data_IF_999614856309
#
_entry.id   IF_999614856309
#
_cell.length_a   1.000
_cell.length_b   1.000
_cell.length_c   1.000
_cell.angle_alpha   90.00
_cell.angle_beta   90.00
_cell.angle_gamma   90.00
#
_symmetry.space_group_name_H-M   'P 1'
#
loop_
_entity.id
_entity.type
_entity.pdbx_description
1 polymer ?
#
# COMPACT_ATOMS: atom_id res chain seq x y z
N UNK A 1 -15.74 -10.46 15.59
CA UNK A 1 -15.36 -10.10 16.42
C UNK A 1 -14.04 -10.62 16.80
N UNK A 2 -14.38 -12.10 17.86
CA UNK A 2 -13.48 -12.87 18.58
C UNK A 2 -12.00 -12.77 17.84
N UNK A 3 -11.88 -12.49 16.40
CA UNK A 3 -10.68 -12.60 15.72
C UNK A 3 -9.84 -11.64 16.22
N UNK A 4 -10.50 -10.55 16.34
CA UNK A 4 -10.24 -8.81 16.62
C UNK A 4 -9.90 -8.61 17.92
N UNK A 5 -10.57 -9.58 18.89
CA UNK A 5 -10.48 -8.70 20.25
C UNK A 5 -9.08 -10.16 20.46
N UNK A 6 -8.60 -11.17 20.13
CA UNK A 6 -7.77 -12.65 19.75
C UNK A 6 -6.51 -11.82 19.60
N UNK A 7 -6.32 -11.16 18.09
CA UNK A 7 -4.81 -10.75 17.32
C UNK A 7 -4.67 -9.31 17.78
N UNK A 8 -5.79 -8.53 17.31
CA UNK A 8 -5.41 -6.97 17.45
C UNK A 8 -4.76 -6.65 18.52
N UNK A 9 -5.83 -6.38 19.78
CA UNK A 9 -6.04 -5.77 20.91
C UNK A 9 -4.55 -6.26 21.41
N UNK A 10 -4.05 -7.26 21.59
CA UNK A 10 -2.58 -8.12 22.10
C UNK A 10 -1.59 -7.72 21.04
N UNK A 11 -1.49 -7.41 20.02
CA UNK A 11 -0.52 -7.57 18.91
C UNK A 11 0.05 -5.61 18.63
N UNK A 12 -1.17 -4.83 19.22
CA UNK A 12 -0.77 -3.65 18.98
C UNK A 12 -0.38 -3.18 20.04
N UNK A 13 -0.94 -3.71 21.56
CA UNK A 13 -0.48 -3.19 22.89
C UNK A 13 1.74 -3.67 22.66
N UNK A 14 1.71 -5.48 22.19
CA UNK A 14 3.11 -5.36 22.26
C UNK A 14 4.10 -4.72 21.23
N UNK A 15 3.46 -4.35 20.20
CA UNK A 15 4.52 -3.44 18.94
C UNK A 15 4.04 -1.98 19.50
N UNK A 16 3.60 -1.52 20.05
CA UNK A 16 3.72 -0.14 20.95
C UNK A 16 4.65 -0.03 22.31
N UNK A 17 5.24 -1.35 22.39
CA UNK A 17 5.83 -1.10 23.57
C UNK A 17 7.13 -1.57 23.54
N UNK A 18 7.30 -2.79 22.34
CA UNK A 18 8.33 -3.38 22.06
C UNK A 18 8.98 -3.27 21.00
N UNK A 19 8.48 -2.66 19.96
CA UNK A 19 9.05 -2.44 18.18
C UNK A 19 9.03 -1.22 18.32
N UNK A 20 9.58 -0.58 16.96
CA UNK A 20 10.16 0.45 16.32
C UNK A 20 9.30 0.23 14.64
N UNK A 21 8.93 1.26 14.23
CA UNK A 21 8.55 1.54 12.78
C UNK A 21 9.58 2.59 12.31
N UNK A 22 9.46 2.51 11.17
CA UNK A 22 10.43 3.15 10.16
C UNK A 22 9.72 4.62 9.81
N UNK A 23 8.17 4.85 10.20
CA UNK A 23 7.71 5.89 9.91
C UNK A 23 6.71 6.02 11.09
N UNK A 24 6.31 7.19 11.90
CA UNK A 24 5.69 7.14 13.00
C UNK A 24 4.43 6.62 12.74
N UNK A 25 3.62 5.38 13.03
CA UNK A 25 2.42 5.11 12.77
C UNK A 25 1.12 4.90 13.94
N UNK A 26 0.34 5.53 13.38
CA UNK A 26 -0.60 5.78 14.25
C UNK A 26 -1.65 4.21 14.70
N UNK A 27 -2.09 3.81 15.82
CA UNK A 27 -2.74 2.62 15.95
C UNK A 27 -3.78 2.14 14.75
N UNK A 28 -4.62 3.42 15.03
CA UNK A 28 -5.75 3.71 13.90
C UNK A 28 -5.36 3.01 12.43
N UNK A 29 -4.25 3.49 12.46
CA UNK A 29 -3.82 3.66 10.67
C UNK A 29 -3.72 1.87 10.47
N UNK A 30 -2.78 1.24 11.75
CA UNK A 30 -2.08 -0.34 11.51
C UNK A 30 -3.57 -1.26 11.36
N UNK A 31 -4.31 -0.83 12.46
CA UNK A 31 -5.65 -1.47 12.28
C UNK A 31 -6.76 -1.00 10.83
N UNK A 32 -6.65 -0.32 10.22
CA UNK A 32 -7.46 0.36 8.97
C UNK A 32 -6.89 -0.76 7.90
N UNK A 33 -5.07 -0.83 8.21
CA UNK A 33 -4.15 -1.65 7.31
C UNK A 33 -4.58 -2.88 7.13
N UNK A 34 -5.14 -3.87 8.46
CA UNK A 34 -5.64 -5.07 8.56
C UNK A 34 -7.11 -4.90 7.76
N UNK A 35 -7.92 -3.84 7.53
CA UNK A 35 -9.14 -3.91 6.96
C UNK A 35 -9.26 -3.68 5.54
N UNK A 36 -7.95 -2.71 5.11
CA UNK A 36 -8.29 -3.12 3.66
C UNK A 36 -7.29 -4.25 2.69
N UNK A 37 -6.48 -4.71 3.60
CA UNK A 37 -6.29 -6.10 3.64
C UNK A 37 -6.96 -7.36 3.06
N UNK A 38 -7.92 -7.50 4.20
CA UNK A 38 -8.93 -7.79 4.15
C UNK A 38 -9.98 -8.19 3.12
N UNK A 39 -10.63 -6.62 3.30
CA UNK A 39 -11.12 -6.40 2.27
C UNK A 39 -11.07 -6.78 0.24
N UNK A 40 -9.32 -6.74 -0.09
CA UNK A 40 -8.94 -6.54 -0.75
C UNK A 40 -8.40 -8.54 -0.91
N UNK A 41 -8.66 -9.10 0.16
CA UNK A 41 -8.61 -10.96 -0.17
C UNK A 41 -9.63 -11.57 -0.21
N UNK A 42 -10.50 -10.79 0.91
CA UNK A 42 -11.93 -12.01 0.85
C UNK A 42 -13.05 -11.28 -0.53
N UNK A 43 -13.54 -11.96 -0.84
CA UNK A 43 -14.25 -12.12 -2.30
C UNK A 43 -15.68 -11.12 -1.84
N UNK A 44 -15.65 -10.38 -2.70
CA UNK A 44 -16.63 -9.01 -3.04
C UNK A 44 -17.89 -9.19 -2.33
N UNK A 45 -18.36 -10.92 -3.63
CA UNK A 45 -19.33 -11.11 -3.03
C UNK A 45 -19.51 -12.51 -2.52
N UNK A 46 -20.23 -12.74 -1.84
CA UNK A 46 -20.84 -13.98 -1.52
C UNK A 46 -21.99 -14.91 -2.49
N UNK A 47 -21.83 -15.66 -3.30
CA UNK A 47 -22.50 -15.81 -3.79
C UNK A 47 -23.59 -16.95 -3.39
N UNK A 48 -24.85 -16.25 -3.43
CA UNK A 48 -26.17 -16.60 -2.62
C UNK A 48 -26.27 -18.13 -2.71
N UNK A 49 -26.12 -18.63 -1.75
CA UNK A 49 -25.97 -20.07 -1.44
C UNK A 49 -24.83 -20.70 -0.94
N UNK A 50 -23.53 -20.31 -1.32
CA UNK A 50 -22.45 -20.37 -1.05
C UNK A 50 -22.51 -20.64 0.65
N UNK A 51 -21.57 -22.21 0.70
CA UNK A 51 -21.40 -22.40 2.23
C UNK A 51 -20.75 -21.52 2.92
N UNK A 52 -21.09 -21.56 4.38
CA UNK A 52 -20.32 -20.19 4.67
C UNK A 52 -18.29 -20.16 4.69
N UNK A 53 -17.69 -19.00 4.87
CA UNK A 53 -16.54 -19.35 4.38
C UNK A 53 -15.64 -19.72 5.93
N UNK A 54 -14.79 -21.07 5.32
CA UNK A 54 -14.25 -21.97 5.75
C UNK A 54 -13.66 -21.12 7.22
N UNK A 55 -14.05 -21.24 8.03
CA UNK A 55 -13.25 -20.37 9.42
C UNK A 55 -12.06 -20.90 9.78
N UNK A 56 -11.32 -21.68 9.49
CA UNK A 56 -9.93 -21.74 9.17
C UNK A 56 -9.08 -21.32 8.23
N UNK A 57 -9.77 -21.08 7.24
CA UNK A 57 -9.59 -20.11 5.87
C UNK A 57 -9.75 -18.85 6.28
N UNK A 58 -10.56 -17.94 6.70
CA UNK A 58 -10.38 -17.13 7.46
C UNK A 58 -9.40 -16.51 8.44
N UNK A 59 -9.06 -17.62 9.36
CA UNK A 59 -7.92 -17.37 10.42
C UNK A 59 -6.74 -17.02 9.49
N UNK A 60 -6.20 -17.96 8.60
CA UNK A 60 -5.06 -17.79 8.35
C UNK A 60 -5.10 -16.47 7.26
N UNK A 61 -6.09 -16.20 6.40
CA UNK A 61 -6.20 -14.74 6.23
C UNK A 61 -6.31 -13.44 7.37
N UNK A 62 -6.33 -13.68 8.27
CA UNK A 62 -6.60 -12.92 9.57
C UNK A 62 -5.45 -12.32 9.86
N UNK A 63 -4.72 -14.10 10.38
CA UNK A 63 -3.18 -13.90 10.31
C UNK A 63 -2.27 -13.31 9.29
N UNK A 64 -2.80 -13.21 8.20
CA UNK A 64 -1.48 -12.78 7.44
C UNK A 64 -1.62 -11.05 7.26
N UNK A 65 -3.41 -10.86 7.49
CA UNK A 65 -3.52 -9.54 7.30
C UNK A 65 -2.85 -9.07 8.06
N UNK A 66 -2.65 -9.15 9.58
CA UNK A 66 -1.97 -8.49 10.89
C UNK A 66 -0.65 -8.57 11.01
N UNK A 67 -0.14 -9.70 10.15
CA UNK A 67 1.14 -10.18 10.48
C UNK A 67 1.75 -8.70 9.59
N UNK A 68 1.48 -8.62 7.99
CA UNK A 68 1.80 -7.44 7.38
C UNK A 68 1.34 -5.96 7.43
N UNK A 69 0.26 -5.74 8.71
CA UNK A 69 -0.27 -4.23 9.00
C UNK A 69 0.26 -4.30 10.06
N UNK A 70 0.78 -4.63 11.13
CA UNK A 70 1.57 -4.87 12.25
C UNK A 70 3.35 -4.74 11.95
N UNK A 71 3.45 -5.55 11.17
CA UNK A 71 4.92 -5.64 10.86
C UNK A 71 5.36 -5.46 9.62
N UNK A 72 4.84 -4.82 8.95
CA UNK A 72 5.12 -4.63 7.24
C UNK A 72 5.85 -3.95 7.62
N UNK A 73 5.85 -2.23 8.20
CA UNK A 73 6.63 -0.93 8.45
C UNK A 73 7.41 -1.13 9.51
N UNK A 74 8.07 -2.44 10.53
CA UNK A 74 9.11 -2.06 11.62
C UNK A 74 9.98 -1.76 10.84
N UNK A 75 10.90 -1.05 11.46
CA UNK A 75 12.22 -0.62 11.42
C UNK A 75 13.35 -1.52 11.85
N UNK A 76 14.06 -1.55 10.00
CA UNK A 76 15.85 -2.69 10.59
C UNK A 76 16.86 -1.97 10.26
N UNK A 77 17.63 -1.60 11.18
CA UNK A 77 18.64 -0.93 10.96
C UNK A 77 20.03 -1.63 11.74
N UNK A 78 21.37 -0.88 11.54
CA UNK A 78 22.21 -1.82 11.83
C UNK A 78 22.49 -2.62 13.03
N UNK A 79 21.73 -2.54 14.26
CA UNK A 79 22.16 -2.67 15.38
C UNK A 79 20.59 -3.78 15.44
N UNK A 80 19.30 -3.12 15.35
CA UNK A 80 18.50 -3.94 15.75
C UNK A 80 17.33 -4.19 14.14
N UNK A 81 17.06 -5.49 13.86
CA UNK A 81 15.96 -5.83 12.97
C UNK A 81 15.11 -6.11 13.93
N UNK A 82 14.31 -5.28 14.06
CA UNK A 82 12.49 -5.43 14.64
C UNK A 82 11.63 -6.34 13.83
N UNK A 83 11.72 -6.65 12.00
CA UNK A 83 11.45 -7.66 12.07
C UNK A 83 11.69 -8.89 11.90
N UNK A 84 12.77 -9.75 11.70
CA UNK A 84 13.14 -10.61 12.73
C UNK A 84 12.57 -11.05 14.60
N UNK A 85 12.57 -10.15 15.49
CA UNK A 85 11.92 -10.08 16.13
C UNK A 85 10.91 -10.05 16.62
N UNK A 86 9.52 -9.40 15.71
CA UNK A 86 8.54 -9.54 15.48
C UNK A 86 7.97 -10.95 14.86
N UNK A 87 8.74 -11.24 14.14
CA UNK A 87 8.01 -13.03 13.58
C UNK A 87 8.46 -14.02 14.59
N UNK A 88 9.63 -13.55 15.61
CA UNK A 88 9.91 -15.14 16.54
C UNK A 88 8.74 -14.61 17.12
N UNK A 89 8.31 -13.83 18.00
CA UNK A 89 7.33 -13.23 19.07
C UNK A 89 6.08 -13.59 18.50
N UNK A 90 5.83 -13.53 17.19
CA UNK A 90 4.36 -13.83 16.39
C UNK A 90 4.10 -15.22 16.49
N UNK A 91 5.28 -16.07 16.30
CA UNK A 91 5.36 -17.44 15.97
C UNK A 91 5.32 -18.38 17.55
N UNK A 92 5.86 -17.37 18.09
CA UNK A 92 5.79 -17.87 19.61
C UNK A 92 4.45 -17.28 20.47
N UNK A 93 3.84 -16.19 20.37
CA UNK A 93 2.96 -15.87 20.67
C UNK A 93 1.77 -16.78 20.71
N UNK A 94 1.43 -17.09 18.94
CA UNK A 94 0.26 -17.40 18.15
C UNK A 94 0.51 -18.88 17.56
N UNK A 95 -0.37 -19.89 18.32
CA UNK A 95 -0.47 -21.19 17.54
C UNK A 95 -1.49 -21.44 16.71
N UNK A 96 -2.43 -21.03 16.79
CA UNK A 96 -3.47 -21.23 16.06
C UNK A 96 -3.55 -21.48 14.34
N UNK A 97 -2.40 -20.67 13.28
CA UNK A 97 -2.01 -20.80 12.53
C UNK A 97 -0.48 -20.99 12.92
N UNK A 98 -0.52 -22.10 12.19
CA UNK A 98 1.13 -22.33 11.65
C UNK A 98 1.87 -21.75 10.47
N UNK A 99 2.68 -21.73 10.94
CA UNK A 99 3.79 -21.34 10.10
C UNK A 99 5.26 -22.15 9.60
N UNK A 100 6.06 -22.30 8.53
CA UNK A 100 6.94 -23.39 8.38
C UNK A 100 8.04 -22.69 9.56
N UNK A 101 9.03 -23.74 9.67
CA UNK A 101 10.36 -23.51 10.45
C UNK A 101 11.20 -22.75 9.96
N UNK A 102 11.35 -22.38 8.72
CA UNK A 102 12.83 -22.09 8.29
C UNK A 102 11.81 -20.93 7.40
N UNK A 103 12.47 -19.60 8.15
CA UNK A 103 12.30 -18.45 7.63
C UNK A 103 11.82 -17.49 8.52
N UNK A 104 10.94 -16.56 8.00
CA UNK A 104 10.12 -15.21 9.10
C UNK A 104 8.92 -14.97 8.24
N UNK A 105 8.04 -14.83 9.37
CA UNK A 105 6.48 -14.63 8.86
C UNK A 105 5.92 -14.06 7.80
N UNK A 106 7.20 -13.40 6.78
CA UNK A 106 6.65 -12.60 5.77
C UNK A 106 7.43 -13.28 4.90
N UNK A 107 7.95 -14.16 4.89
CA UNK A 107 8.67 -15.37 3.55
C UNK A 107 7.31 -16.27 3.41
N UNK A 108 6.23 -15.83 3.85
CA UNK A 108 4.71 -16.93 3.36
C UNK A 108 3.57 -15.96 3.50
N UNK A 109 2.79 -16.91 1.95
CA UNK A 109 1.19 -16.53 1.46
C UNK A 109 0.28 -17.54 2.17
N UNK A 110 -0.67 -17.14 1.57
CA UNK A 110 -2.22 -17.70 2.39
C UNK A 110 -1.95 -18.91 1.06
N UNK A 111 -2.19 -20.19 1.21
CA UNK A 111 -2.45 -21.19 0.44
C UNK A 111 -3.70 -21.25 0.47
N UNK A 112 -5.08 -20.88 -0.28
CA UNK A 112 -6.35 -21.38 -0.13
C UNK A 112 -6.73 -22.98 -0.55
N UNK A 113 -6.26 -23.15 -1.24
CA UNK A 113 -6.37 -24.58 -1.56
C UNK A 113 -5.63 -25.84 -0.70
N UNK A 114 -4.81 -25.60 0.18
CA UNK A 114 -4.31 -26.23 1.10
C UNK A 114 -4.47 -26.00 2.52
N UNK A 115 -5.23 -24.68 2.73
CA UNK A 115 -5.05 -24.06 4.09
C UNK A 115 -3.88 -23.84 4.94
N UNK A 116 -3.02 -23.76 4.23
CA UNK A 116 -1.71 -23.44 4.85
C UNK A 116 -0.54 -21.97 4.42
N UNK A 117 0.45 -21.67 5.31
CA UNK A 117 1.29 -20.48 4.96
C UNK A 117 1.95 -21.09 3.79
N UNK A 118 2.26 -20.65 2.80
CA UNK A 118 3.11 -21.65 1.48
C UNK A 118 4.42 -20.13 1.45
N UNK A 119 5.25 -21.22 1.20
CA UNK A 119 6.27 -19.70 0.51
C UNK A 119 6.35 -19.04 -1.06
N UNK A 120 6.51 -17.64 -0.11
CA UNK A 120 6.81 -17.28 -1.83
C UNK A 120 7.28 -16.99 -2.58
N UNK A 121 8.26 -17.98 -2.93
CA UNK A 121 9.16 -18.46 -3.60
C UNK A 121 8.31 -19.84 -4.48
N UNK A 122 7.37 -19.88 -4.55
CA UNK A 122 6.66 -21.35 -5.01
C UNK A 122 6.06 -20.32 -6.31
N UNK A 123 5.81 -19.18 -5.41
CA UNK A 123 4.58 -17.96 -5.88
C UNK A 123 5.56 -17.05 -7.15
N UNK A 124 7.01 -16.92 -7.58
CA UNK A 124 7.68 -15.70 -8.09
C UNK A 124 7.39 -16.64 -9.49
N UNK A 125 6.94 -15.18 -10.33
CA UNK A 125 6.60 -16.22 -11.86
C UNK A 125 8.58 -16.12 -12.80
N UNK A 126 8.57 -17.05 -13.45
CA UNK A 126 9.84 -17.31 -14.04
C UNK A 126 10.17 -15.85 -14.79
N UNK A 127 11.44 -15.50 -14.39
CA UNK A 127 12.11 -14.26 -15.44
C UNK A 127 12.17 -14.89 -16.83
N UNK A 128 11.87 -14.01 -17.64
CA UNK A 128 11.46 -13.82 -19.29
C UNK A 128 11.92 -13.03 -19.94
N UNK A 129 12.96 -13.58 -20.85
CA UNK A 129 13.98 -12.00 -21.15
C UNK A 129 13.59 -11.58 -22.27
N UNK A 130 12.56 -10.53 -22.74
CA UNK A 130 11.79 -9.97 -23.73
C UNK A 130 13.18 -8.99 -24.39
N UNK A 131 13.48 -9.45 -25.51
CA UNK A 131 14.32 -8.12 -26.01
C UNK A 131 13.64 -7.11 -26.38
N UNK A 132 14.36 -5.91 -26.08
CA UNK A 132 13.63 -4.19 -26.12
C UNK A 132 14.62 -3.76 -25.42
N UNK A 133 13.64 -2.37 -25.10
CA UNK A 133 14.88 -1.39 -23.73
C UNK A 133 15.12 -1.88 -22.68
N UNK A 134 16.20 -1.61 -22.37
CA UNK A 134 16.81 -2.36 -21.17
C UNK A 134 16.51 -1.80 -19.49
N UNK A 135 15.83 -0.54 -20.11
CA UNK A 135 15.10 0.11 -19.04
C UNK A 135 13.73 -0.14 -18.74
N UNK A 136 13.38 -1.26 -19.28
CA UNK A 136 12.18 -2.01 -19.33
C UNK A 136 11.89 -3.34 -18.92
N UNK A 137 13.57 -3.77 -18.78
CA UNK A 137 13.91 -5.12 -17.99
C UNK A 137 13.24 -5.23 -16.45
N UNK A 138 12.35 -5.82 -16.02
CA UNK A 138 11.81 -6.10 -15.09
C UNK A 138 11.95 -7.57 -14.34
N UNK A 139 13.37 -7.80 -12.97
CA UNK A 139 12.87 -9.25 -12.77
C UNK A 139 12.04 -9.30 -11.53
N UNK A 140 11.63 -10.65 -11.74
CA UNK A 140 10.69 -11.39 -10.37
C UNK A 140 11.55 -11.81 -9.78
N UNK A 141 11.48 -10.94 -8.19
CA UNK A 141 11.67 -11.38 -7.13
C UNK A 141 10.80 -12.05 -5.97
N UNK A 142 11.20 -13.00 -5.42
CA UNK A 142 10.62 -12.88 -3.60
C UNK A 142 9.43 -11.82 -2.96
N UNK A 143 10.47 -10.58 -2.90
CA UNK A 143 10.31 -9.14 -2.23
C UNK A 143 9.41 -8.70 -3.68
N UNK A 144 9.67 -8.21 -5.09
CA UNK A 144 8.58 -7.72 -5.62
C UNK A 144 7.35 -8.37 -5.96
N UNK A 145 7.31 -9.66 -5.77
CA UNK A 145 6.30 -10.59 -5.91
C UNK A 145 5.24 -10.14 -4.52
N UNK A 146 5.73 -10.03 -3.75
CA UNK A 146 5.46 -9.71 -1.86
C UNK A 146 4.36 -8.06 -2.04
N UNK A 147 4.95 -7.55 -2.50
CA UNK A 147 4.57 -6.38 -2.67
C UNK A 147 3.71 -6.03 -3.76
N UNK A 148 4.26 -6.60 -5.34
CA UNK A 148 3.09 -6.55 -6.42
C UNK A 148 2.13 -7.37 -5.98
N UNK A 149 1.36 -8.22 -5.11
CA UNK A 149 0.70 -8.79 -4.41
C UNK A 149 -0.57 -7.96 -3.99
N UNK A 150 -0.01 -7.14 -2.59
CA UNK A 150 -0.61 -6.09 -1.98
C UNK A 150 -1.42 -5.06 -3.16
N UNK A 151 -0.85 -4.78 -4.14
CA UNK A 151 -1.09 -3.62 -5.18
C UNK A 151 -2.12 -4.11 -6.43
N UNK A 152 -1.89 -5.68 -6.50
CA UNK A 152 -3.05 -6.11 -6.77
C UNK A 152 -4.30 -6.08 -6.45
N UNK A 153 -4.00 -6.37 -5.10
CA UNK A 153 -5.36 -6.08 -4.06
C UNK A 153 -5.69 -4.94 -3.41
N UNK A 154 -5.03 -3.87 -3.47
CA UNK A 154 -5.32 -2.20 -3.18
C UNK A 154 -5.90 -1.33 -4.03
N UNK A 155 -5.08 -1.75 -4.94
CA UNK A 155 -5.29 -0.79 -6.24
C UNK A 155 -7.08 -0.69 -7.32
N UNK A 156 -7.02 -2.05 -7.26
CA UNK A 156 -8.73 -1.84 -8.09
C UNK A 156 -9.72 -2.04 -6.82
N UNK A 157 -9.59 -1.64 -5.55
CA UNK A 157 -10.24 -1.34 -4.20
C UNK A 157 -9.85 0.06 -4.12
N UNK A 158 -9.66 0.92 -5.18
CA UNK A 158 -9.70 2.37 -5.06
C UNK A 158 -8.47 2.73 -3.27
N UNK A 159 -7.81 1.80 -2.96
CA UNK A 159 -7.40 2.48 -1.43
C UNK A 159 -5.62 2.70 -1.82
N UNK A 160 -5.98 4.20 -1.35
CA UNK A 160 -4.10 4.60 -1.18
C UNK A 160 -3.57 3.61 -0.63
N UNK A 161 -2.00 3.56 -1.37
CA UNK A 161 -0.82 3.01 -0.94
C UNK A 161 0.21 3.35 -0.47
N UNK A 162 0.99 3.90 0.30
CA UNK A 162 2.82 4.27 0.61
C UNK A 162 3.16 3.20 0.72
N UNK A 163 4.63 3.22 -0.02
CA UNK A 163 5.95 1.93 0.72
C UNK A 163 6.90 3.10 1.05
N UNK A 164 6.98 2.66 2.08
CA UNK A 164 8.33 2.76 3.04
C UNK A 164 9.69 1.90 3.21
N UNK A 165 10.78 2.44 2.78
CA UNK A 165 11.89 1.99 2.87
C UNK A 165 13.13 2.53 2.42
N UNK A 166 14.36 2.41 2.83
CA UNK A 166 15.50 2.83 2.13
C UNK A 166 15.66 2.75 0.80
N UNK A 167 16.56 3.76 0.06
CA UNK A 167 16.45 4.16 -0.88
C UNK A 167 17.29 2.91 -1.77
N UNK A 168 16.90 2.68 -2.75
CA UNK A 168 17.24 1.45 -3.79
C UNK A 168 16.57 0.27 -3.71
N UNK A 169 15.55 -0.54 -2.61
CA UNK A 169 15.02 -1.45 -2.76
C UNK A 169 13.99 -1.97 -3.42
N UNK A 170 14.12 -1.02 -5.00
CA UNK A 170 13.04 -1.68 -5.90
C UNK A 170 11.23 -1.40 -5.76
N UNK A 171 11.35 -0.45 -4.63
CA UNK A 171 9.94 0.21 -4.65
C UNK A 171 9.19 0.99 -5.82
N UNK A 172 10.21 1.99 -6.27
CA UNK A 172 9.47 2.62 -7.57
C UNK A 172 9.11 1.99 -8.37
N UNK A 173 10.52 1.18 -8.68
CA UNK A 173 10.16 0.01 -9.90
C UNK A 173 8.69 -1.06 -9.75
N UNK A 174 8.57 -1.05 -8.68
CA UNK A 174 7.80 -2.45 -8.49
C UNK A 174 5.89 -1.54 -8.65
N UNK A 175 6.29 -0.67 -7.89
CA UNK A 175 5.29 0.76 -8.23
C UNK A 175 4.71 0.80 -9.96
N UNK A 176 5.68 1.39 -10.32
CA UNK A 176 5.82 1.57 -12.32
C UNK A 176 5.71 0.33 -13.07
N UNK A 177 5.86 -0.73 -12.57
CA UNK A 177 5.57 -2.26 -13.39
C UNK A 177 3.97 -2.63 -12.88
N UNK A 178 3.79 -2.30 -11.75
CA UNK A 178 1.97 -2.15 -11.82
C UNK A 178 0.76 -1.64 -12.24
N UNK A 179 1.67 0.18 -12.07
CA UNK A 179 1.02 0.40 -12.81
C UNK A 179 0.85 0.85 -14.57
N UNK A 180 1.46 0.38 -15.07
CA UNK A 180 2.07 0.10 -16.14
C UNK A 180 1.50 -0.77 -16.74
N UNK A 181 1.21 -2.03 -16.40
CA UNK A 181 0.27 -3.52 -16.36
C UNK A 181 -1.31 -3.18 -15.85
N UNK A 182 -1.44 -2.14 -15.73
CA UNK A 182 -3.06 -1.97 -15.42
C UNK A 182 -3.52 -1.78 -16.77
N UNK A 183 -5.03 -2.15 -16.65
CA UNK A 183 -5.92 -1.62 -17.63
C UNK A 183 -5.82 -0.21 -18.34
N UNK A 184 -5.35 0.29 -19.28
CA UNK A 184 -5.56 1.71 -20.15
C UNK A 184 -6.98 1.58 -20.37
N UNK A 185 -7.67 1.29 -20.61
CA UNK A 185 -9.46 1.07 -20.24
C UNK A 185 -10.13 1.94 -19.32
N UNK A 186 -9.70 1.22 -18.51
CA UNK A 186 -10.43 1.37 -16.75
C UNK A 186 -9.54 2.35 -16.03
N UNK A 187 -8.38 2.32 -16.03
CA UNK A 187 -7.38 3.20 -15.01
C UNK A 187 -6.30 3.46 -15.82
N UNK A 188 -5.61 5.04 -15.39
CA UNK A 188 -4.23 5.06 -16.19
C UNK A 188 -3.98 5.95 -14.69
N UNK A 189 -2.67 6.55 -14.97
CA UNK A 189 -1.66 6.72 -13.68
C UNK A 189 -0.83 8.03 -13.94
N UNK A 190 -0.48 9.07 -13.27
CA UNK A 190 0.72 9.95 -13.95
C UNK A 190 1.63 10.20 -12.75
N UNK A 191 2.57 10.27 -13.00
CA UNK A 191 3.73 9.79 -12.20
C UNK A 191 4.49 11.59 -12.08
N UNK A 192 4.47 11.82 -10.87
CA UNK A 192 5.03 13.00 -9.83
C UNK A 192 6.06 12.41 -8.97
N UNK A 193 7.41 13.18 -9.57
CA UNK A 193 8.58 12.97 -8.87
C UNK A 193 8.92 14.32 -8.19
N UNK A 194 8.93 14.27 -6.65
CA UNK A 194 9.16 15.27 -6.19
C UNK A 194 10.79 15.08 -5.96
N UNK A 195 10.75 17.02 -5.68
CA UNK A 195 12.38 17.53 -4.88
C UNK A 195 12.59 18.48 -4.65
N UNK A 196 13.49 18.51 -3.80
CA UNK A 196 12.82 19.19 -2.54
C UNK A 196 12.71 20.87 -2.97
N UNK A 197 12.80 21.28 -4.27
CA UNK A 197 11.97 22.55 -4.47
C UNK A 197 10.46 22.70 -4.70
N UNK A 198 9.88 21.00 -4.34
CA UNK A 198 8.26 20.70 -4.73
C UNK A 198 7.54 21.51 -3.84
N UNK A 199 6.78 22.75 -3.61
CA UNK A 199 6.27 23.29 -2.78
C UNK A 199 4.58 22.84 -2.94
N UNK A 200 3.83 23.71 -2.71
CA UNK A 200 2.29 23.66 -2.97
C UNK A 200 1.71 24.38 -4.50
N UNK A 201 2.08 25.51 -4.58
CA UNK A 201 1.82 25.75 -6.01
C UNK A 201 2.43 25.00 -7.11
N UNK A 202 3.83 24.95 -7.17
CA UNK A 202 4.33 23.96 -7.81
C UNK A 202 3.39 22.32 -8.27
N UNK A 203 3.19 21.83 -7.20
CA UNK A 203 2.46 20.41 -7.25
C UNK A 203 1.09 20.83 -7.73
N UNK A 204 0.44 21.89 -7.37
CA UNK A 204 -0.52 21.90 -7.47
C UNK A 204 -1.07 21.92 -9.39
N UNK A 205 -0.25 22.61 -10.18
CA UNK A 205 -0.38 22.76 -11.09
C UNK A 205 0.09 21.07 -11.51
N UNK A 206 1.09 20.51 -11.39
CA UNK A 206 1.64 19.40 -11.76
C UNK A 206 0.37 18.22 -11.23
N UNK A 207 -0.40 18.36 -10.39
CA UNK A 207 -2.06 17.68 -10.03
C UNK A 207 -2.77 18.39 -11.30
N UNK A 208 -2.54 19.30 -11.45
CA UNK A 208 -3.82 19.72 -12.48
C UNK A 208 -3.75 19.15 -13.97
N UNK A 209 -2.35 18.70 -14.41
CA UNK A 209 -1.89 18.36 -15.92
C UNK A 209 -3.10 17.05 -16.54
N UNK A 210 -3.10 15.85 -15.49
CA UNK A 210 -3.85 15.12 -16.43
C UNK A 210 -5.39 14.79 -15.74
N UNK A 211 -5.90 16.56 -15.50
CA UNK A 211 -6.74 16.34 -15.73
C UNK A 211 -7.93 17.47 -16.46
N UNK A 212 -9.27 16.93 -16.39
CA UNK A 212 -10.10 17.81 -17.34
C UNK A 212 -11.48 18.35 -16.86
N UNK A 213 -11.84 19.15 -16.74
CA UNK A 213 -13.32 20.00 -16.31
C UNK A 213 -14.64 18.93 -16.34
N UNK A 214 -14.95 18.20 -15.57
CA UNK A 214 -16.44 17.28 -16.14
C UNK A 214 -17.21 18.25 -16.02
N UNK A 215 -18.07 19.09 -14.86
CA UNK A 215 -19.16 19.87 -14.96
C UNK A 215 -18.97 20.87 -13.43
N UNK A 216 -19.22 22.39 -13.61
CA UNK A 216 -19.64 22.84 -12.59
C UNK A 216 -17.99 23.14 -12.37
N UNK A 217 -17.94 22.53 -10.78
CA UNK A 217 -16.63 22.52 -9.87
C UNK A 217 -15.75 21.55 -9.86
N UNK A 218 -16.18 20.21 -10.85
CA UNK A 218 -15.34 19.13 -11.08
C UNK A 218 -14.69 18.39 -12.13
N UNK A 219 -13.52 18.38 -11.11
CA UNK A 219 -12.32 17.72 -12.13
C UNK A 219 -12.36 16.54 -12.11
N UNK A 220 -11.66 15.77 -13.13
CA UNK A 220 -11.00 14.62 -12.93
C UNK A 220 -10.27 13.92 -14.39
N UNK A 221 -10.10 12.95 -14.22
CA UNK A 221 -9.08 12.28 -15.84
C UNK A 221 -10.12 12.37 -16.78
N UNK A 222 -9.12 12.30 -18.20
CA UNK A 222 -10.43 12.00 -19.30
C UNK A 222 -11.34 10.84 -19.00
N UNK A 223 -12.66 11.23 -19.96
CA UNK A 223 -13.57 10.09 -20.36
C UNK A 223 -13.83 9.78 -18.42
N UNK A 224 -14.20 8.30 -18.83
CA UNK A 224 -14.11 8.06 -17.26
C UNK A 224 -13.34 6.82 -16.52
N UNK A 225 -12.00 7.40 -16.85
CA UNK A 225 -11.11 6.36 -16.50
C UNK A 225 -10.71 6.45 -14.64
N UNK A 226 -10.61 5.66 -13.71
CA UNK A 226 -9.66 5.79 -12.64
C UNK A 226 -8.22 6.38 -12.97
N UNK A 227 -7.91 7.51 -12.12
CA UNK A 227 -6.79 8.12 -11.93
C UNK A 227 -5.57 8.14 -11.30
N UNK A 228 -4.82 7.33 -11.33
CA UNK A 228 -3.72 6.74 -9.74
C UNK A 228 -2.02 7.75 -10.11
N UNK A 229 -2.58 8.93 -9.01
CA UNK A 229 -1.19 9.52 -8.85
C UNK A 229 -0.43 8.65 -8.08
N UNK A 230 1.26 8.69 -8.51
CA UNK A 230 2.15 7.71 -8.10
C UNK A 230 3.29 8.97 -7.79
N UNK A 231 3.01 9.15 -6.52
CA UNK A 231 3.92 10.02 -6.12
C UNK A 231 5.22 9.84 -5.39
N UNK A 232 6.66 10.20 -6.30
CA UNK A 232 7.88 9.57 -5.91
C UNK A 232 8.48 10.24 -4.84
N UNK A 233 9.31 10.03 -3.86
CA UNK A 233 10.47 10.78 -3.30
C UNK A 233 9.53 11.82 -2.07
N UNK A 234 8.46 11.29 -2.00
CA UNK A 234 7.46 12.22 -0.90
C UNK A 234 8.68 12.92 0.02
N UNK A 235 9.38 12.27 0.50
CA UNK A 235 10.07 12.78 1.74
C UNK A 235 11.32 14.26 1.70
N UNK A 236 11.38 14.07 -0.01
CA UNK A 236 12.29 15.21 -0.66
C UNK A 236 12.45 16.92 -0.03
N UNK A 237 10.83 16.90 -0.48
CA UNK A 237 10.88 18.31 0.11
C UNK A 237 11.53 19.39 1.15
N UNK A 238 11.42 20.78 0.53
CA UNK A 238 12.10 21.32 1.65
C UNK A 238 11.37 21.74 2.33
N UNK A 239 11.94 21.53 4.06
CA UNK A 239 11.11 22.22 5.53
C UNK A 239 11.17 23.64 5.34
N UNK A 240 9.90 24.62 5.63
CA UNK A 240 10.03 25.85 5.66
C UNK A 240 10.13 26.63 7.12
N UNK A 241 10.37 27.65 7.02
CA UNK A 241 10.80 28.07 8.05
C UNK A 241 9.73 27.65 9.43
N UNK A 242 8.85 27.35 9.20
CA UNK A 242 7.79 26.65 10.95
C UNK A 242 7.19 25.38 10.42
N UNK A 243 8.43 24.51 10.28
CA UNK A 243 8.89 23.27 9.75
C UNK A 243 7.98 22.55 9.19
N UNK A 244 7.71 22.99 7.78
CA UNK A 244 5.70 22.54 7.27
C UNK A 244 6.69 22.14 6.04
N UNK A 245 5.83 21.27 5.32
CA UNK A 245 6.37 20.86 4.38
C UNK A 245 5.09 20.85 3.02
N UNK A 246 5.06 22.42 2.35
CA UNK A 246 3.42 22.62 1.64
C UNK A 246 3.40 22.09 0.90
N UNK A 247 4.07 21.68 0.10
CA UNK A 247 3.26 20.00 -0.61
C UNK A 247 2.90 18.93 -0.53
N UNK A 248 3.45 18.43 0.48
CA UNK A 248 2.76 17.47 1.09
C UNK A 248 1.56 17.93 1.72
N UNK A 249 1.34 18.97 2.86
CA UNK A 249 0.30 19.41 3.09
C UNK A 249 -1.15 19.51 2.24
N UNK A 250 -0.62 19.58 0.83
CA UNK A 250 -1.25 20.07 -0.29
C UNK A 250 -1.74 18.29 -0.28
N UNK A 251 -1.00 17.28 -1.02
CA UNK A 251 -1.71 16.15 -0.90
C UNK A 251 -2.36 15.84 -0.01
N UNK A 252 -2.14 16.01 1.73
CA UNK A 252 -2.86 15.42 2.61
C UNK A 252 -4.64 15.86 2.48
N UNK A 253 -4.39 17.41 2.12
CA UNK A 253 -5.57 18.06 2.13
C UNK A 253 -6.23 17.66 0.46
N UNK A 254 -5.60 17.05 -0.22
CA UNK A 254 -6.06 16.27 -1.50
C UNK A 254 -7.02 15.08 -1.28
N UNK A 255 -6.28 14.50 -0.33
CA UNK A 255 -6.76 13.18 0.07
C UNK A 255 -8.13 13.46 1.21
N UNK A 256 -8.19 14.19 1.99
CA UNK A 256 -9.29 14.15 2.80
C UNK A 256 -10.53 15.17 2.11
N UNK A 257 -10.02 16.07 1.32
CA UNK A 257 -10.97 17.01 1.10
C UNK A 257 -11.54 17.00 -0.57
N UNK A 258 -10.23 15.83 -1.14
CA UNK A 258 -10.98 15.51 -2.73
C UNK A 258 -11.02 16.89 -3.14
N UNK A 259 -10.12 17.97 -3.26
CA UNK A 259 -10.01 18.82 -4.26
C UNK A 259 -9.23 20.33 -2.95
N UNK A 260 -9.44 21.75 -3.81
CA UNK A 260 -8.76 22.47 -3.27
C UNK A 260 -9.24 24.25 -3.84
N UNK A 261 -9.21 25.02 -3.17
CA UNK A 261 -9.67 26.22 -3.22
C UNK A 261 -8.99 26.88 -4.14
N UNK A 262 -9.47 27.67 -5.63
CA UNK A 262 -9.28 28.13 -6.94
C UNK A 262 -9.06 29.99 -5.77
N UNK A 263 -7.74 29.98 -5.35
CA UNK A 263 -7.52 31.14 -4.51
C UNK A 263 -7.78 32.22 -5.80
N UNK A 264 -7.99 32.68 -6.72
CA UNK A 264 -8.44 33.67 -7.71
C UNK A 264 -9.48 33.93 -7.84
N UNK A 265 -10.67 32.69 -7.48
CA UNK A 265 -12.26 32.64 -8.11
C UNK A 265 -13.04 32.29 -6.69
N UNK A 266 -12.60 31.86 -5.52
CA UNK A 266 -12.35 31.84 -4.52
C UNK A 266 -13.83 30.54 -4.22
N UNK A 267 -13.63 29.71 -5.12
CA UNK A 267 -14.31 28.21 -5.77
C UNK A 267 -13.86 27.13 -5.17
N UNK A 268 -14.70 26.35 -4.75
CA UNK A 268 -13.76 24.84 -4.39
C UNK A 268 -13.93 24.04 -5.58
N UNK A 269 -12.53 23.61 -5.67
CA UNK A 269 -12.44 22.39 -7.46
C UNK A 269 -12.18 21.14 -6.65
N UNK A 270 -13.39 20.58 -6.64
CA UNK A 270 -13.67 19.18 -6.70
C UNK A 270 -12.90 17.94 -7.19
N UNK A 271 -12.23 17.21 -7.18
CA UNK A 271 -11.41 16.12 -7.90
C UNK A 271 -11.87 14.85 -7.38
N UNK A 272 -12.02 14.82 -8.86
CA UNK A 272 -13.10 13.05 -8.77
C UNK A 272 -12.24 11.95 -9.44
N UNK A 273 -12.86 10.79 -8.96
CA UNK A 273 -12.08 9.53 -9.70
C UNK A 273 -10.53 9.86 -9.48
N UNK A 274 -9.63 10.21 -8.38
CA UNK A 274 -8.33 9.92 -8.02
C UNK A 274 -8.23 9.16 -7.11
N UNK A 275 -6.78 8.52 -6.94
CA UNK A 275 -6.37 7.70 -6.16
C UNK A 275 -4.76 8.12 -5.72
N UNK A 276 -4.37 7.84 -4.98
CA UNK A 276 -2.73 8.42 -4.72
C UNK A 276 -1.84 7.31 -3.96
N UNK A 277 -0.64 6.50 -5.10
CA UNK A 277 -0.15 5.21 -4.11
C UNK A 277 1.37 6.52 -4.42
N UNK A 278 2.49 5.85 -3.23
CA UNK A 278 3.70 6.82 -3.00
C UNK A 278 4.74 5.59 -2.76
#
# INVERSE_FOLDING_TARGET
TTLFTRYVDPTLEYCRRNFKYVVPLPAVNQVMTVFKILEGILPKESVRGAPPPDKKLLEYHFVFACVWAFGGCMLVDKVYDYRTQFSKWWISEWKNVQFPEKGLVYDYYVDETQCLMAPWEDKVPKFQYIPGDFGSIFVPTVETTRLTYFLDSLIPNKHHVMFVGNTGTSKTAVMVNKLKNMDAETMSYYTINMNSFSDAPSLQIILEQPLEKKSGVRYGPPGSRHLVYFVDDMNMPFVDKYDTQSAIELLRQMIDYHGWYDKVKIVLKEIINCQYTA
#
